data_IF_788805845542
#
_entry.id   IF_788805845542
#
_cell.length_a   1.000
_cell.length_b   1.000
_cell.length_c   1.000
_cell.angle_alpha   90.00
_cell.angle_beta   90.00
_cell.angle_gamma   90.00
#
_symmetry.space_group_name_H-M   'P 1'
#
loop_
_entity.id
_entity.type
_entity.pdbx_description
1 polymer ?
#
# COMPACT_ATOMS: atom_id res chain seq x y z
N UNK A 1 -30.70 31.03 2.15
CA UNK A 1 -29.14 30.93 2.49
C UNK A 1 -28.83 29.87 3.33
N UNK A 2 -28.67 28.54 1.98
CA UNK A 2 -28.14 27.16 1.92
C UNK A 2 -27.11 26.45 1.45
N UNK A 3 -27.67 27.02 -0.30
CA UNK A 3 -26.53 26.00 -1.15
C UNK A 3 -24.85 25.75 -1.40
N UNK A 4 -24.18 27.03 -0.26
CA UNK A 4 -23.05 27.30 -0.69
C UNK A 4 -22.46 26.02 0.56
N UNK A 5 -23.03 25.92 1.81
CA UNK A 5 -22.49 24.92 2.94
C UNK A 5 -22.63 23.56 2.33
N UNK A 6 -23.72 23.01 1.42
CA UNK A 6 -23.86 21.79 0.50
C UNK A 6 -22.58 21.38 0.10
N UNK A 7 -22.50 22.32 -0.74
CA UNK A 7 -21.49 22.91 -1.83
C UNK A 7 -20.24 22.26 -1.60
N UNK A 8 -19.59 23.21 -0.16
CA UNK A 8 -18.43 23.56 0.60
C UNK A 8 -17.88 21.56 0.91
N UNK A 9 -19.08 21.19 1.80
CA UNK A 9 -19.24 19.32 2.19
C UNK A 9 -18.73 18.86 0.61
N UNK A 10 -19.36 19.02 0.02
CA UNK A 10 -19.15 18.27 -1.32
C UNK A 10 -18.01 18.11 -1.92
N UNK A 11 -17.02 19.43 -2.01
CA UNK A 11 -15.78 19.81 -2.51
C UNK A 11 -14.82 18.87 -1.43
N UNK A 12 -15.27 19.65 -0.01
CA UNK A 12 -14.57 18.68 1.21
C UNK A 12 -13.99 16.81 0.77
N UNK A 13 -15.04 16.43 0.88
CA UNK A 13 -14.77 14.79 0.41
C UNK A 13 -14.17 14.35 -0.60
N UNK A 14 -14.71 15.01 -1.58
CA UNK A 14 -13.73 14.70 -2.61
C UNK A 14 -12.53 15.26 -3.02
N UNK A 15 -11.90 16.01 -2.14
CA UNK A 15 -10.57 16.55 -2.15
C UNK A 15 -10.05 15.51 -1.40
N UNK A 16 -10.56 14.46 0.14
CA UNK A 16 -10.43 13.73 0.87
C UNK A 16 -10.02 12.56 -0.19
N UNK A 17 -11.32 12.31 -0.74
CA UNK A 17 -10.78 10.95 -1.55
C UNK A 17 -10.02 11.21 -2.50
N UNK A 18 -9.09 12.21 -3.43
CA UNK A 18 -8.39 12.33 -3.86
C UNK A 18 -7.07 12.64 -2.84
N UNK A 19 -6.96 12.89 -1.93
CA UNK A 19 -5.93 12.43 -0.92
C UNK A 19 -5.45 11.42 -0.63
N UNK A 20 -6.51 10.78 -0.51
CA UNK A 20 -6.43 9.32 0.04
C UNK A 20 -6.06 8.13 -1.24
N UNK A 21 -6.71 8.81 -2.55
CA UNK A 21 -6.38 7.75 -3.80
C UNK A 21 -4.51 8.13 -4.21
N UNK A 22 -4.43 9.34 -4.25
CA UNK A 22 -2.98 9.87 -4.53
C UNK A 22 -2.28 9.38 -3.39
N UNK A 23 -2.41 9.16 -1.95
CA UNK A 23 -1.35 8.75 -1.24
C UNK A 23 -1.20 6.81 -1.11
N UNK A 24 -2.29 6.27 -1.67
CA UNK A 24 -2.50 4.61 -1.88
C UNK A 24 -1.97 4.55 -2.79
N UNK A 25 -1.79 5.33 -4.10
CA UNK A 25 -1.03 4.86 -5.16
C UNK A 25 0.70 5.43 -4.92
N UNK A 26 1.17 6.21 -3.78
CA UNK A 26 2.71 6.69 -3.38
C UNK A 26 3.01 5.71 -2.59
N UNK A 27 1.90 5.10 -1.50
CA UNK A 27 2.41 3.96 -0.35
C UNK A 27 2.54 2.38 -1.43
N UNK A 28 1.33 2.24 -2.55
CA UNK A 28 2.22 0.80 -3.38
C UNK A 28 3.16 1.40 -4.29
N UNK A 29 3.70 2.22 -4.72
CA UNK A 29 5.02 2.98 -5.47
C UNK A 29 6.32 2.88 -4.43
N UNK A 30 6.17 2.88 -3.16
CA UNK A 30 7.34 3.06 -2.49
C UNK A 30 7.39 1.01 -1.78
N UNK A 31 6.33 0.25 -1.78
CA UNK A 31 6.29 -1.04 -1.03
C UNK A 31 6.86 -1.43 -2.44
N UNK A 32 6.74 -1.21 -3.62
CA UNK A 32 7.21 -1.63 -4.74
C UNK A 32 8.83 -1.55 -5.12
N UNK A 33 8.80 -0.56 -4.81
CA UNK A 33 10.56 -0.41 -4.90
C UNK A 33 11.68 -0.96 -4.19
N UNK A 34 11.35 -1.35 -2.76
CA UNK A 34 11.65 -1.78 -1.96
C UNK A 34 11.85 -3.45 -2.25
N UNK A 35 10.54 -3.67 -3.16
CA UNK A 35 10.83 -5.35 -3.05
C UNK A 35 11.24 -5.70 -4.56
N UNK A 36 11.35 -4.42 -5.53
CA UNK A 36 12.28 -4.80 -6.93
C UNK A 36 14.03 -4.77 -6.22
N UNK A 37 14.45 -3.65 -5.44
CA UNK A 37 15.87 -3.69 -4.54
C UNK A 37 15.73 -5.45 -3.92
N UNK A 38 14.88 -5.49 -3.14
CA UNK A 38 15.17 -7.24 -2.75
C UNK A 38 15.26 -7.91 -3.09
N UNK A 39 14.46 -8.72 -4.36
CA UNK A 39 14.15 -9.75 -5.22
C UNK A 39 15.55 -9.46 -6.77
N UNK A 40 15.45 -8.47 -6.71
CA UNK A 40 16.31 -8.17 -8.14
C UNK A 40 15.22 -8.33 -9.49
N UNK A 41 15.54 -7.45 -10.36
CA UNK A 41 14.53 -7.29 -11.45
C UNK A 41 13.01 -6.77 -11.48
N UNK A 42 12.86 -6.01 -12.56
CA UNK A 42 11.44 -5.44 -12.79
C UNK A 42 10.44 -6.49 -12.26
N UNK A 43 10.67 -7.29 -11.49
CA UNK A 43 9.70 -8.27 -10.53
C UNK A 43 8.06 -7.12 -10.30
N UNK A 44 7.16 -7.02 -11.08
CA UNK A 44 5.85 -6.17 -10.64
C UNK A 44 5.23 -7.27 -9.66
N UNK A 45 4.33 -6.98 -8.82
CA UNK A 45 3.28 -7.73 -8.05
C UNK A 45 2.04 -8.15 -8.73
N UNK A 46 1.87 -9.40 -8.61
CA UNK A 46 0.75 -9.81 -9.11
C UNK A 46 -0.68 -9.01 -8.59
N UNK A 47 -0.54 -9.02 -7.48
CA UNK A 47 -1.33 -8.25 -6.57
C UNK A 47 -0.54 -7.34 -5.38
N UNK A 48 -1.43 -5.79 -5.41
CA UNK A 48 -0.94 -4.89 -4.71
C UNK A 48 -2.44 -4.02 -4.21
N UNK A 49 -2.24 -4.02 -2.76
CA UNK A 49 -3.31 -3.62 -2.30
C UNK A 49 -2.67 -2.30 -0.94
N UNK A 50 -2.95 -1.01 -1.13
CA UNK A 50 -2.72 0.02 0.12
C UNK A 50 -3.91 0.43 0.91
N UNK A 51 -4.09 0.28 1.92
CA UNK A 51 -5.07 0.48 2.79
C UNK A 51 -4.60 1.58 4.28
N UNK A 52 -5.05 2.09 4.66
CA UNK A 52 -4.90 3.23 5.47
C UNK A 52 -5.21 2.17 6.90
N UNK A 53 -4.77 2.72 7.73
CA UNK A 53 -4.59 1.89 9.07
C UNK A 53 -5.71 2.37 10.02
N UNK A 54 -6.90 1.64 10.54
CA UNK A 54 -7.40 2.37 11.34
C UNK A 54 -7.26 3.27 12.58
N UNK A 55 -7.34 4.42 12.99
CA UNK A 55 -6.60 4.95 14.21
C UNK A 55 -5.33 5.72 13.66
N UNK A 56 -4.76 5.06 13.24
CA UNK A 56 -3.69 5.74 12.59
C UNK A 56 -2.46 6.03 11.40
N UNK A 57 -3.71 8.06 11.46
CA UNK A 57 -3.41 8.78 10.64
C UNK A 57 -1.98 9.13 9.41
N UNK A 58 -1.85 8.95 8.23
CA UNK A 58 -1.00 8.78 7.65
C UNK A 58 -0.35 7.75 7.45
N UNK A 59 -0.60 6.11 8.22
CA UNK A 59 -0.32 5.51 8.28
C UNK A 59 -0.84 4.17 7.25
N UNK A 60 -0.08 3.57 6.47
CA UNK A 60 -0.96 2.83 5.23
C UNK A 60 0.00 1.16 5.87
N UNK A 61 -1.04 0.34 5.54
CA UNK A 61 -0.88 -1.14 5.55
C UNK A 61 -0.54 -1.51 3.74
N UNK A 62 0.29 -2.04 3.39
CA UNK A 62 0.45 -2.63 1.54
C UNK A 62 0.81 -4.11 1.81
N UNK A 63 -0.23 -4.38 1.37
CA UNK A 63 0.05 -6.30 1.42
C UNK A 63 0.05 -6.46 -0.52
N UNK A 64 0.59 -7.45 -0.65
CA UNK A 64 0.56 -7.80 -2.43
C UNK A 64 1.32 -9.67 -2.37
N UNK A 65 1.55 -9.97 -3.48
CA UNK A 65 2.16 -10.87 -3.94
C UNK A 65 2.97 -10.99 -5.38
N UNK A 66 4.14 -11.91 -5.07
CA UNK A 66 5.19 -11.32 -6.27
C UNK A 66 5.42 -12.93 -6.59
N UNK A 67 5.89 -13.03 -8.15
CA UNK A 67 6.44 -14.45 -8.06
C UNK A 67 7.78 -14.66 -7.65
N UNK A 68 8.40 -15.75 -6.86
CA UNK A 68 9.66 -15.88 -6.39
C UNK A 68 10.04 -16.36 -7.15
N UNK A 69 11.32 -17.27 -7.25
CA UNK A 69 12.33 -18.19 -7.90
C UNK A 69 11.64 -19.72 -7.26
N UNK A 70 11.11 -19.96 -5.91
CA UNK A 70 10.55 -21.18 -5.35
C UNK A 70 9.15 -20.83 -5.59
N UNK A 71 8.45 -20.42 -5.97
CA UNK A 71 7.16 -20.34 -5.63
C UNK A 71 6.73 -18.75 -5.82
N UNK A 72 4.81 -18.55 -4.85
CA UNK A 72 4.36 -17.13 -4.91
C UNK A 72 5.12 -16.81 -3.43
N UNK A 73 5.41 -15.24 -3.57
CA UNK A 73 6.09 -14.70 -2.39
C UNK A 73 5.31 -13.93 -1.60
N UNK A 74 4.59 -13.66 -0.31
CA UNK A 74 3.74 -12.68 0.06
C UNK A 74 4.35 -11.47 0.51
N UNK A 75 4.09 -10.43 0.74
CA UNK A 75 4.68 -9.52 1.29
C UNK A 75 3.94 -8.60 1.87
N UNK A 76 4.23 -8.53 3.34
CA UNK A 76 3.68 -6.52 3.84
C UNK A 76 4.47 -5.67 4.37
N UNK A 77 3.89 -4.35 3.82
CA UNK A 77 4.66 -3.39 4.43
C UNK A 77 4.09 -2.34 5.06
N UNK A 78 4.67 -1.87 6.35
CA UNK A 78 4.07 -0.50 7.02
C UNK A 78 4.70 0.41 7.00
N UNK A 79 3.66 1.38 6.12
CA UNK A 79 4.29 2.83 5.72
C UNK A 79 3.77 3.73 6.72
N UNK A 80 4.27 5.09 6.63
CA UNK A 80 3.78 6.22 7.41
C UNK A 80 4.14 7.42 6.10
N UNK A 81 3.15 8.35 6.14
CA UNK A 81 2.93 9.28 5.60
C UNK A 81 3.51 10.69 6.74
N UNK A 82 4.53 11.58 5.92
CA UNK A 82 4.54 12.95 6.38
C UNK A 82 5.51 13.83 5.70
N UNK A 83 6.42 14.12 5.68
CA UNK A 83 7.18 15.16 4.85
C UNK A 83 8.18 14.14 3.80
N UNK A 84 7.94 13.07 3.38
CA UNK A 84 8.79 11.96 3.10
C UNK A 84 8.03 10.57 3.21
N UNK A 85 7.20 9.78 2.15
CA UNK A 85 7.24 8.42 2.84
C UNK A 85 7.66 7.60 3.78
N UNK A 86 7.88 6.79 4.61
CA UNK A 86 8.80 6.08 5.28
C UNK A 86 8.47 4.66 5.49
N UNK A 87 9.39 3.89 4.72
CA UNK A 87 8.70 2.42 5.44
C UNK A 87 9.74 1.88 6.79
N UNK A 88 8.69 1.75 7.48
CA UNK A 88 8.30 1.07 8.68
C UNK A 88 9.08 0.04 9.20
N UNK A 89 8.37 -0.98 8.25
CA UNK A 89 8.32 -2.51 8.22
C UNK A 89 8.15 -3.23 6.95
N UNK A 90 9.10 -4.17 6.71
CA UNK A 90 8.70 -5.43 5.72
C UNK A 90 8.98 -6.60 5.79
N UNK A 91 8.32 -7.49 5.71
CA UNK A 91 8.17 -8.97 5.76
C UNK A 91 7.99 -9.77 4.30
N UNK A 92 8.98 -10.66 3.80
CA UNK A 92 8.59 -11.55 2.72
C UNK A 92 8.04 -12.90 3.46
N UNK A 93 6.95 -13.41 2.93
CA UNK A 93 6.79 -15.01 3.35
C UNK A 93 6.42 -15.78 2.02
N UNK A 94 7.34 -16.90 2.17
CA UNK A 94 7.03 -18.53 0.95
C UNK A 94 5.18 -18.78 2.02
N UNK A 95 4.47 -19.15 1.15
CA UNK A 95 3.65 -19.86 1.81
C UNK A 95 4.66 -21.40 1.92
N UNK A 96 4.78 -21.94 3.09
CA UNK A 96 5.67 -23.52 3.12
C UNK A 96 4.35 -24.66 2.44
N UNK A 97 5.10 -25.37 1.21
CA UNK A 97 4.86 -26.30 0.32
C UNK A 97 4.01 -27.48 2.25
N UNK A 98 2.75 -26.98 1.97
CA UNK A 98 2.31 -28.34 2.56
C UNK A 98 2.55 -29.20 1.98
N UNK A 99 3.32 -30.03 2.92
CA UNK A 99 3.70 -31.67 2.19
C UNK A 99 2.50 -32.35 2.44
N UNK A 100 1.53 -32.93 1.48
CA UNK A 100 0.15 -33.20 1.19
C UNK A 100 0.41 -34.74 1.58
N UNK A 101 0.42 -34.99 3.08
CA UNK A 101 -0.06 -36.06 3.60
C UNK A 101 -1.18 -37.65 2.72
#
# INVERSE_FOLDING_TARGET
MTPSLLLAASLLTIADLQTQSTSATEAKAVCQQFVQVRLGNDSQPDEIKAQPLPKREGEWMVDGKVKGPEGPLLFACLLRQGLRWELINFSLWAPQAIKGV
#
